data_IF_954913540633
#
_entry.id   IF_954913540633
#
_cell.length_a   1.000
_cell.length_b   1.000
_cell.length_c   1.000
_cell.angle_alpha   90.00
_cell.angle_beta   90.00
_cell.angle_gamma   90.00
#
_symmetry.space_group_name_H-M   'P 1'
#
loop_
_entity.id
_entity.type
_entity.pdbx_description
1 polymer ?
#
# COMPACT_ATOMS: atom_id res chain seq x y z
N UNK A 1 -18.26 -22.38 7.32
CA UNK A 1 -17.15 -21.12 6.68
C UNK A 1 -17.33 -20.00 5.73
N UNK A 2 -18.24 -20.05 5.02
CA UNK A 2 -18.94 -19.69 3.59
C UNK A 2 -20.51 -18.79 4.54
N UNK A 3 -21.35 -18.97 5.83
CA UNK A 3 -22.69 -18.13 6.01
C UNK A 3 -21.76 -16.95 6.60
N UNK A 4 -22.70 -16.11 5.74
CA UNK A 4 -22.88 -14.29 6.06
C UNK A 4 -22.22 -14.22 7.73
N UNK A 5 -21.70 -13.28 8.23
CA UNK A 5 -22.02 -13.54 9.82
C UNK A 5 -21.39 -14.81 10.58
N UNK A 6 -20.94 -15.53 9.72
CA UNK A 6 -19.93 -16.30 10.04
C UNK A 6 -18.67 -16.62 10.94
N UNK A 7 -18.06 -15.01 10.69
CA UNK A 7 -17.16 -14.78 11.38
C UNK A 7 -16.93 -14.01 12.91
N UNK A 8 -15.68 -14.74 13.86
CA UNK A 8 -15.77 -14.09 14.82
C UNK A 8 -15.24 -12.86 15.27
N UNK A 9 -14.94 -12.50 13.93
CA UNK A 9 -14.22 -10.86 13.95
C UNK A 9 -15.65 -9.95 13.55
N UNK A 10 -15.76 -8.90 14.09
CA UNK A 10 -17.02 -7.86 13.29
C UNK A 10 -16.56 -6.40 13.99
N UNK A 11 -16.66 -5.66 12.92
CA UNK A 11 -16.14 -4.16 13.34
C UNK A 11 -17.26 -3.27 13.84
N UNK A 12 -16.57 -1.90 13.99
CA UNK A 12 -17.44 -1.19 14.65
C UNK A 12 -18.69 -0.26 14.11
N UNK A 13 -18.84 -0.46 12.58
CA UNK A 13 -19.62 -0.47 11.24
C UNK A 13 -21.14 -1.53 11.83
N UNK A 14 -22.30 -0.21 11.74
CA UNK A 14 -23.32 -1.50 11.84
C UNK A 14 -23.36 -2.00 10.53
N UNK A 15 -23.84 -3.18 10.73
CA UNK A 15 -24.30 -4.45 9.86
C UNK A 15 -25.34 -3.91 9.16
N UNK A 16 -25.34 -3.90 7.31
CA UNK A 16 -26.57 -4.42 6.66
C UNK A 16 -27.32 -2.90 6.92
N UNK A 17 -26.05 -1.55 7.08
CA UNK A 17 -27.17 -0.31 7.50
C UNK A 17 -27.17 0.45 6.31
N UNK A 18 -26.69 0.52 4.97
CA UNK A 18 -26.78 1.06 3.62
C UNK A 18 -27.22 -0.10 2.47
N UNK A 19 -27.18 -1.44 2.58
CA UNK A 19 -27.61 -2.44 1.79
C UNK A 19 -27.92 -3.77 2.64
N UNK A 20 -28.55 -4.34 1.84
CA UNK A 20 -29.13 -5.40 2.72
C UNK A 20 -28.23 -6.65 2.37
N UNK A 21 -27.41 -6.60 1.24
CA UNK A 21 -26.20 -7.55 0.55
C UNK A 21 -25.33 -7.52 1.21
N UNK A 22 -24.42 -5.94 1.38
CA UNK A 22 -23.00 -5.80 1.90
C UNK A 22 -23.35 -5.35 3.86
N UNK A 23 -22.70 -6.19 4.54
CA UNK A 23 -22.39 -6.19 5.80
C UNK A 23 -21.76 -4.77 6.47
N UNK A 24 -20.51 -4.90 6.09
CA UNK A 24 -20.32 -3.28 6.58
C UNK A 24 -19.54 -2.62 5.05
N UNK A 25 -20.55 -1.96 4.97
CA UNK A 25 -20.81 -0.62 3.64
C UNK A 25 -19.25 0.00 3.23
N UNK A 26 -19.26 0.96 4.46
CA UNK A 26 -17.98 1.65 3.75
C UNK A 26 -16.39 1.19 3.85
N UNK A 27 -16.34 0.05 5.60
CA UNK A 27 -15.45 -0.81 5.21
C UNK A 27 -15.25 -1.53 3.66
N UNK A 28 -16.26 -2.01 3.45
CA UNK A 28 -16.01 -2.49 1.86
C UNK A 28 -15.40 -1.71 1.16
N UNK A 29 -16.09 -0.40 0.77
CA UNK A 29 -15.75 0.01 -0.42
C UNK A 29 -14.41 1.35 0.18
N UNK A 30 -14.06 1.63 1.36
CA UNK A 30 -13.44 1.94 1.75
C UNK A 30 -11.52 1.16 1.05
N UNK A 31 -11.66 0.13 0.75
CA UNK A 31 -10.80 -0.72 -0.10
C UNK A 31 -10.50 -0.56 -1.12
N UNK A 32 -11.06 0.51 -2.08
CA UNK A 32 -11.37 1.29 -3.46
C UNK A 32 -9.74 2.01 -3.79
N UNK A 33 -8.99 1.80 -2.86
CA UNK A 33 -7.51 2.52 -3.10
C UNK A 33 -6.62 1.28 -3.29
N UNK A 34 -7.25 -0.17 -3.18
CA UNK A 34 -6.24 -1.14 -3.42
C UNK A 34 -6.73 -1.51 -5.27
N UNK A 35 -7.59 -1.39 -5.87
CA UNK A 35 -7.77 -1.63 -7.17
C UNK A 35 -7.19 -0.12 -8.06
N UNK A 36 -7.34 0.83 -7.53
CA UNK A 36 -7.23 2.05 -8.27
C UNK A 36 -5.68 2.40 -8.39
N UNK A 37 -4.38 2.39 -7.48
CA UNK A 37 -3.46 2.36 -7.59
C UNK A 37 -2.65 1.73 -7.79
N UNK A 38 -2.57 0.21 -7.79
CA UNK A 38 -1.32 -0.58 -8.04
C UNK A 38 -1.56 -0.82 -9.34
N UNK A 39 -2.59 -0.69 -10.18
CA UNK A 39 -2.65 -0.39 -11.86
C UNK A 39 -1.25 0.64 -12.23
N UNK A 40 -1.70 1.59 -11.37
CA UNK A 40 -1.20 2.98 -11.92
C UNK A 40 0.91 2.77 -11.20
N UNK A 41 1.03 1.98 -10.51
CA UNK A 41 2.10 1.85 -9.90
C UNK A 41 2.89 0.51 -10.76
N UNK A 42 1.91 -0.64 -11.08
CA UNK A 42 2.88 -1.16 -12.46
C UNK A 42 2.87 -0.30 -13.10
N UNK A 43 2.55 0.20 -14.14
CA UNK A 43 2.97 1.17 -14.84
C UNK A 43 4.22 2.26 -14.84
N UNK A 44 3.75 2.83 -13.69
CA UNK A 44 4.86 3.25 -13.29
C UNK A 44 6.41 2.87 -13.26
N UNK A 45 6.04 1.94 -12.12
CA UNK A 45 6.94 0.79 -12.10
C UNK A 45 7.67 -0.23 -13.39
N UNK A 46 7.53 -0.07 -14.48
CA UNK A 46 8.05 -0.55 -15.32
C UNK A 46 9.25 -0.43 -15.93
N UNK A 47 10.41 0.49 -15.51
CA UNK A 47 12.06 0.98 -15.59
C UNK A 47 12.52 -0.05 -14.87
N UNK A 48 11.71 0.16 -13.55
CA UNK A 48 12.42 -0.15 -12.06
C UNK A 48 12.04 -2.07 -12.49
N UNK A 49 11.37 -2.50 -12.88
CA UNK A 49 11.08 -4.08 -12.99
C UNK A 49 11.75 -4.73 -14.22
N UNK A 50 11.93 -4.11 -15.39
CA UNK A 50 13.03 -4.27 -16.48
C UNK A 50 14.17 -4.24 -15.91
N UNK A 51 15.02 -2.98 -15.45
CA UNK A 51 16.47 -3.43 -14.80
C UNK A 51 16.77 -3.58 -13.73
N UNK A 52 16.02 -4.05 -12.62
CA UNK A 52 16.19 -4.61 -11.30
C UNK A 52 15.65 -5.70 -10.85
N UNK A 53 14.35 -5.93 -11.07
CA UNK A 53 13.35 -7.27 -10.36
C UNK A 53 11.95 -7.10 -11.14
N UNK A 54 11.53 -8.27 -11.72
CA UNK A 54 10.31 -8.04 -12.70
C UNK A 54 8.91 -8.46 -11.11
N UNK A 55 9.97 -9.09 -9.76
CA UNK A 55 8.81 -9.30 -9.15
C UNK A 55 8.05 -8.30 -8.51
N UNK A 56 8.72 -7.03 -8.78
CA UNK A 56 7.89 -6.04 -8.14
C UNK A 56 6.12 -5.85 -8.76
N UNK A 57 6.06 -6.46 -9.75
CA UNK A 57 4.82 -6.19 -9.76
C UNK A 57 3.70 -7.29 -9.61
N UNK A 58 4.68 -8.48 -9.01
CA UNK A 58 4.27 -9.41 -8.40
C UNK A 58 3.51 -8.72 -6.96
N UNK A 59 3.81 -7.88 -6.20
CA UNK A 59 3.77 -7.19 -4.98
C UNK A 59 2.65 -5.86 -5.14
N UNK A 60 2.37 -5.58 -6.24
CA UNK A 60 1.42 -4.87 -7.25
C UNK A 60 0.18 -5.49 -7.38
N UNK A 61 0.26 -6.85 -7.65
CA UNK A 61 -0.71 -7.96 -7.86
C UNK A 61 -1.15 -8.69 -6.66
N UNK A 62 -0.33 -9.09 -5.24
CA UNK A 62 -1.28 -8.82 -4.50
C UNK A 62 -1.52 -7.82 -3.90
N UNK A 63 -1.40 -6.84 -3.79
CA UNK A 63 -2.09 -5.67 -3.17
C UNK A 63 -3.33 -5.57 -3.59
N UNK A 64 -3.82 -5.89 -5.01
CA UNK A 64 -5.11 -5.70 -5.53
C UNK A 64 -5.62 -7.36 -5.12
N UNK A 65 -5.07 -8.02 -4.94
CA UNK A 65 -5.87 -9.80 -4.23
C UNK A 65 -5.88 -9.41 -2.83
N UNK A 66 -5.28 -8.59 -1.70
CA UNK A 66 -5.56 -8.33 -0.86
C UNK A 66 -6.60 -6.90 -0.63
N UNK A 67 -6.99 -6.46 -1.65
CA UNK A 67 -8.06 -5.35 -1.64
C UNK A 67 -9.42 -6.47 -1.67
N UNK A 68 -9.41 -6.97 -2.64
CA UNK A 68 -10.40 -8.38 -3.11
C UNK A 68 -10.99 -9.11 -1.88
N UNK A 69 -9.97 -9.92 -1.37
CA UNK A 69 -10.27 -10.41 -0.23
C UNK A 69 -10.49 -9.55 0.76
N UNK A 70 -10.25 -7.89 1.17
CA UNK A 70 -10.54 -7.54 2.28
C UNK A 70 -12.05 -6.93 2.35
N UNK A 71 -12.30 -6.71 0.75
CA UNK A 71 -13.60 -6.17 0.64
C UNK A 71 -14.72 -7.24 0.60
N UNK A 72 -14.11 -8.37 0.00
CA UNK A 72 -15.40 -9.82 0.38
C UNK A 72 -15.11 -10.14 1.61
N UNK A 73 -14.40 -10.03 2.38
CA UNK A 73 -14.75 -9.99 4.06
C UNK A 73 -15.71 -9.25 4.34
N UNK A 74 -15.42 -7.58 4.43
CA UNK A 74 -16.79 -6.58 5.14
C UNK A 74 -17.94 -6.81 4.30
N UNK A 75 -18.03 -7.22 3.10
CA UNK A 75 -19.27 -7.45 2.41
C UNK A 75 -19.94 -8.54 3.15
N UNK A 76 -19.58 -9.47 3.28
CA UNK A 76 -19.50 -11.03 4.04
C UNK A 76 -20.00 -11.25 5.46
N UNK A 77 -18.54 -10.80 6.18
CA UNK A 77 -18.07 -10.99 7.30
C UNK A 77 -18.47 -12.82 7.84
N UNK A 78 -18.10 -13.11 6.73
CA UNK A 78 -17.76 -14.89 6.23
C UNK A 78 -16.21 -15.07 7.24
N UNK A 79 -16.31 -16.28 7.76
CA UNK A 79 -14.98 -16.73 8.52
C UNK A 79 -13.83 -17.31 6.80
N UNK A 80 -14.61 -17.59 6.07
CA UNK A 80 -13.75 -17.89 4.80
C UNK A 80 -12.79 -16.52 4.23
N UNK A 81 -14.20 -15.34 4.23
CA UNK A 81 -13.56 -13.71 3.82
C UNK A 81 -12.23 -13.66 4.63
N UNK A 82 -12.81 -13.70 5.90
CA UNK A 82 -11.78 -13.53 7.03
C UNK A 82 -10.48 -13.86 7.06
N UNK A 83 -10.09 -15.47 7.11
CA UNK A 83 -9.10 -16.31 6.45
C UNK A 83 -8.91 -15.65 5.19
N UNK A 84 -8.89 -15.05 4.43
CA UNK A 84 -8.38 -15.27 2.90
C UNK A 84 -7.86 -13.74 2.96
N UNK A 85 -8.70 -12.64 3.75
CA UNK A 85 -8.09 -11.00 4.17
C UNK A 85 -6.45 -11.50 4.89
N UNK A 86 -6.79 -12.51 5.85
CA UNK A 86 -5.42 -12.34 6.83
C UNK A 86 -4.11 -12.75 5.84
N UNK A 87 -4.70 -13.77 4.95
CA UNK A 87 -3.43 -14.79 4.76
C UNK A 87 -3.36 -14.04 3.29
N UNK A 88 -3.98 -13.05 2.84
CA UNK A 88 -3.40 -12.42 2.05
C UNK A 88 -2.82 -11.43 2.01
N UNK A 89 -2.60 -10.73 2.99
CA UNK A 89 -1.57 -9.80 3.83
C UNK A 89 -0.62 -10.95 4.28
N UNK A 90 -0.48 -11.67 4.75
CA UNK A 90 0.65 -12.35 5.31
C UNK A 90 1.52 -12.89 3.95
N UNK A 91 0.79 -13.08 2.44
CA UNK A 91 1.60 -13.22 1.56
C UNK A 91 2.14 -12.32 0.88
N UNK A 92 1.40 -11.04 0.87
CA UNK A 92 2.39 -9.93 0.07
C UNK A 92 3.30 -9.56 1.25
N UNK A 93 3.08 -9.70 2.28
CA UNK A 93 4.25 -9.31 3.41
C UNK A 93 5.78 -10.46 3.04
N UNK A 94 5.28 -11.73 3.25
CA UNK A 94 6.41 -12.73 2.96
C UNK A 94 6.57 -12.29 1.39
N UNK A 95 6.23 -12.27 0.43
CA UNK A 95 6.88 -11.27 -1.28
C UNK A 95 7.74 -10.65 -1.03
N UNK A 96 7.44 -9.41 -0.29
CA UNK A 96 7.73 -8.26 -0.13
C UNK A 96 9.29 -8.44 0.49
N UNK A 97 9.18 -9.36 1.73
CA UNK A 97 10.51 -10.23 2.30
C UNK A 97 11.23 -10.58 1.13
N UNK A 98 10.75 -11.63 0.56
CA UNK A 98 11.92 -12.08 -0.22
C UNK A 98 12.40 -11.62 -1.49
N UNK A 99 11.58 -10.87 -1.89
CA UNK A 99 11.88 -9.24 -2.81
C UNK A 99 13.23 -8.62 -2.47
N UNK A 100 12.80 -8.15 -1.21
CA UNK A 100 13.74 -6.84 -0.89
C UNK A 100 14.54 -7.26 0.38
N UNK A 101 14.47 -8.52 0.76
CA UNK A 101 15.48 -9.07 1.95
C UNK A 101 16.02 -9.90 1.31
N UNK A 102 17.70 -9.83 0.85
CA UNK A 102 18.54 -10.63 0.36
C UNK A 102 19.17 -10.96 1.60
N UNK A 103 19.89 -12.11 1.77
CA UNK A 103 20.55 -12.96 2.99
C UNK A 103 22.14 -12.10 2.65
N UNK A 104 22.36 -10.94 2.51
CA UNK A 104 23.67 -10.17 2.69
C UNK A 104 24.04 -9.66 3.63
N UNK A 105 22.73 -9.38 4.61
CA UNK A 105 22.81 -8.23 5.93
C UNK A 105 22.42 -8.81 7.12
N UNK A 106 23.18 -9.59 7.49
CA UNK A 106 23.42 -10.11 8.83
C UNK A 106 24.63 -10.57 9.06
N UNK A 107 25.92 -9.83 9.82
CA UNK A 107 25.67 -8.99 10.42
C UNK A 107 27.47 -8.32 10.13
N UNK A 108 28.07 -7.04 10.13
CA UNK A 108 28.91 -6.41 10.84
C UNK A 108 28.22 -4.92 11.49
N UNK A 109 28.11 -5.08 12.42
CA UNK A 109 27.53 -3.94 13.27
C UNK A 109 27.21 -2.79 12.87
N UNK A 110 25.99 -2.39 12.05
CA UNK A 110 25.73 -0.76 11.33
C UNK A 110 26.46 -0.66 10.58
N UNK A 111 26.27 -0.99 9.04
CA UNK A 111 26.63 0.06 7.79
C UNK A 111 26.22 0.71 7.51
N UNK A 112 25.96 2.03 8.58
CA UNK A 112 25.06 3.10 8.48
C UNK A 112 25.62 4.27 7.51
N UNK A 113 25.80 3.77 6.05
CA UNK A 113 25.59 4.71 5.03
C UNK A 113 24.26 5.64 5.44
N UNK A 114 24.10 7.03 6.21
CA UNK A 114 23.35 7.61 6.50
C UNK A 114 22.91 8.16 4.63
N UNK A 115 21.65 8.06 4.35
CA UNK A 115 20.80 8.40 3.75
C UNK A 115 20.79 9.39 3.69
N UNK A 116 21.28 10.82 2.70
CA UNK A 116 21.71 11.69 2.52
C UNK A 116 20.32 12.38 1.55
N UNK A 117 19.59 11.72 1.29
CA UNK A 117 18.43 12.40 0.32
C UNK A 117 17.12 12.86 1.30
N UNK A 118 16.98 13.91 1.25
CA UNK A 118 16.30 14.42 1.96
C UNK A 118 14.71 14.05 1.32
N UNK A 119 14.73 14.21 -0.04
CA UNK A 119 13.21 13.44 -0.17
C UNK A 119 12.51 12.42 0.08
N UNK A 120 13.93 11.01 0.45
CA UNK A 120 13.39 9.82 0.69
C UNK A 120 13.36 9.77 2.27
N UNK A 121 14.02 10.97 2.87
CA UNK A 121 13.99 11.16 4.29
C UNK A 121 12.25 11.47 4.33
N UNK A 122 12.17 12.27 4.13
CA UNK A 122 10.87 13.06 4.42
C UNK A 122 9.92 12.10 4.07
N UNK A 123 10.18 11.32 2.54
CA UNK A 123 9.18 9.83 2.39
C UNK A 123 8.80 8.92 3.52
N UNK A 124 9.89 8.85 4.11
CA UNK A 124 9.61 7.63 5.23
C UNK A 124 9.10 8.27 6.49
N UNK A 125 10.00 9.51 7.03
CA UNK A 125 9.06 9.85 7.92
C UNK A 125 7.62 9.93 7.98
N UNK A 126 6.86 10.63 6.40
CA UNK A 126 5.41 10.31 6.28
C UNK A 126 5.23 9.01 6.01
N UNK A 127 5.85 8.15 5.97
CA UNK A 127 5.33 6.70 5.90
C UNK A 127 5.22 6.62 7.31
N UNK A 128 6.09 6.50 8.08
CA UNK A 128 6.17 6.14 9.22
C UNK A 128 4.69 7.09 10.06
N UNK A 129 4.98 8.47 10.15
CA UNK A 129 3.14 8.83 10.48
C UNK A 129 1.52 8.18 10.28
N UNK A 130 1.76 8.28 8.78
CA UNK A 130 0.58 7.38 7.86
C UNK A 130 0.32 6.41 9.02
N UNK A 131 1.46 5.39 9.08
CA UNK A 131 1.39 3.99 9.40
C UNK A 131 0.78 4.31 11.06
N UNK A 132 1.48 4.75 11.64
CA UNK A 132 0.81 4.67 13.38
C UNK A 132 -0.53 5.37 13.34
N UNK A 133 -0.79 6.63 11.89
CA UNK A 133 -1.85 7.31 12.41
C UNK A 133 -3.21 6.00 12.03
N UNK A 134 -2.25 4.73 11.10
CA UNK A 134 -3.65 3.80 10.77
C UNK A 134 -4.09 3.00 12.08
N UNK A 135 -2.99 2.59 12.78
CA UNK A 135 -2.53 1.79 13.60
C UNK A 135 -3.66 2.07 14.80
N UNK A 136 -3.25 3.59 14.81
CA UNK A 136 -4.24 4.13 15.89
C UNK A 136 -5.71 4.34 15.69
N UNK A 137 -5.79 4.46 13.87
CA UNK A 137 -7.46 4.07 13.94
C UNK A 137 -7.93 2.84 14.04
N UNK A 138 -6.93 1.79 13.90
CA UNK A 138 -7.38 0.73 13.98
C UNK A 138 -7.81 0.08 15.38
N UNK A 139 -6.95 0.40 16.33
CA UNK A 139 -6.67 0.11 17.77
C UNK A 139 -8.14 0.73 18.23
N UNK A 140 -8.44 1.95 17.94
CA UNK A 140 -9.68 2.45 18.23
C UNK A 140 -10.55 2.51 18.34
N UNK A 141 -10.93 1.80 16.90
CA UNK A 141 -12.31 1.25 16.05
C UNK A 141 -12.70 0.18 17.17
N UNK A 142 -11.24 -0.48 17.26
CA UNK A 142 -11.34 -2.26 18.11
C UNK A 142 -11.77 -1.84 19.18
N UNK A 143 -10.95 -1.27 20.10
CA UNK A 143 -11.03 -0.77 21.65
C UNK A 143 -12.15 0.15 22.20
N UNK A 144 -12.88 0.94 21.55
CA UNK A 144 -13.43 2.31 21.98
C UNK A 144 -14.81 2.30 20.92
N UNK A 145 -15.13 0.88 20.32
CA UNK A 145 -16.28 1.31 19.59
C UNK A 145 -17.53 1.83 20.23
N UNK A 146 -17.77 1.44 21.39
CA UNK A 146 -19.52 2.09 21.73
C UNK A 146 -19.18 3.51 22.13
N UNK A 147 -17.90 4.28 22.53
CA UNK A 147 -17.63 5.49 22.34
C UNK A 147 -17.62 6.16 20.72
N UNK A 148 -17.24 5.22 19.84
CA UNK A 148 -17.59 6.03 18.68
C UNK A 148 -18.74 5.76 17.94
N UNK A 149 -19.29 4.66 18.32
CA UNK A 149 -20.93 4.92 17.56
C UNK A 149 -22.04 5.57 18.39
N UNK A 150 -21.44 6.21 19.90
CA UNK A 150 -22.20 6.92 20.58
C UNK A 150 -22.17 8.42 19.58
N UNK A 151 -20.83 8.57 19.23
CA UNK A 151 -21.10 10.06 18.40
C UNK A 151 -21.18 9.54 17.29
N UNK A 152 -21.65 8.91 16.47
CA UNK A 152 -21.96 8.54 15.39
C UNK A 152 -21.19 8.48 14.42
N UNK A 153 -19.84 8.16 14.39
CA UNK A 153 -18.61 7.96 13.82
C UNK A 153 -17.94 6.32 13.88
N UNK A 154 -18.82 5.41 13.71
CA UNK A 154 -18.32 3.92 13.77
C UNK A 154 -17.52 3.77 12.43
N UNK A 155 -16.31 4.59 11.91
CA UNK A 155 -15.88 4.42 10.56
C UNK A 155 -14.12 4.36 10.65
N UNK A 156 -13.54 4.41 11.68
CA UNK A 156 -12.22 3.90 11.96
C UNK A 156 -11.11 2.98 11.50
N UNK A 157 -12.34 2.21 11.31
CA UNK A 157 -11.76 0.95 10.35
C UNK A 157 -12.08 1.29 8.42
N UNK A 158 -12.33 1.77 8.42
CA UNK A 158 -12.71 2.36 6.68
C UNK A 158 -11.37 3.14 6.50
N UNK A 159 -11.11 4.33 7.89
CA UNK A 159 -9.79 5.14 7.68
C UNK A 159 -8.81 4.11 7.99
N UNK A 160 -8.61 2.87 7.94
CA UNK A 160 -7.29 1.98 8.87
C UNK A 160 -7.18 1.58 6.99
N UNK A 161 -8.06 1.42 6.40
CA UNK A 161 -8.04 0.87 5.11
C UNK A 161 -7.10 1.71 3.97
N UNK A 162 -7.63 2.62 4.24
CA UNK A 162 -6.93 3.94 3.37
C UNK A 162 -5.83 4.05 3.54
N UNK A 163 -5.60 3.94 5.03
CA UNK A 163 -4.27 4.84 5.74
C UNK A 163 -3.12 3.74 5.70
N UNK A 164 -3.61 2.19 5.84
CA UNK A 164 -2.84 1.20 5.64
C UNK A 164 -1.76 0.99 4.74
N UNK A 165 -2.99 1.21 3.52
CA UNK A 165 -2.67 1.19 1.77
C UNK A 165 -1.50 2.09 1.85
N UNK A 166 -2.13 3.33 2.15
CA UNK A 166 -0.94 4.59 2.03
C UNK A 166 0.79 4.30 2.11
N UNK A 167 0.27 4.00 3.67
CA UNK A 167 1.97 3.31 4.15
C UNK A 167 2.77 1.99 3.74
N UNK A 168 1.81 1.12 3.22
CA UNK A 168 2.39 0.16 2.56
C UNK A 168 2.90 -0.49 1.09
N UNK A 169 1.93 0.64 0.28
CA UNK A 169 2.57 0.47 -0.91
C UNK A 169 4.04 2.02 -1.02
N UNK A 170 3.68 3.10 -0.14
CA UNK A 170 5.14 3.96 0.07
C UNK A 170 6.27 3.18 0.75
N UNK A 171 5.96 2.35 1.54
CA UNK A 171 7.17 1.37 2.07
C UNK A 171 7.67 0.38 1.15
N UNK A 172 6.77 0.16 0.03
CA UNK A 172 7.63 -0.70 -1.01
C UNK A 172 8.15 0.14 -1.72
N UNK A 173 7.83 1.32 -1.97
CA UNK A 173 8.40 2.13 -2.91
C UNK A 173 9.81 2.59 -1.83
N UNK A 174 10.08 3.20 -0.72
CA UNK A 174 11.58 2.93 -0.08
C UNK A 174 12.28 1.96 -0.20
N UNK A 175 11.81 0.48 -0.05
CA UNK A 175 12.15 -0.64 -0.15
C UNK A 175 12.84 -0.71 -1.55
N UNK A 176 12.03 -0.41 -2.38
CA UNK A 176 12.74 -0.30 -4.17
C UNK A 176 13.90 0.72 -4.05
N UNK A 177 13.70 1.49 -3.72
CA UNK A 177 14.47 2.80 -4.16
C UNK A 177 15.77 2.46 -3.46
N UNK A 178 16.41 2.08 -2.36
CA UNK A 178 17.03 1.41 -1.29
C UNK A 178 17.33 -0.32 -2.25
N UNK A 179 16.68 -1.13 -2.88
CA UNK A 179 17.59 -2.04 -3.51
C UNK A 179 17.98 -1.72 -4.47
N UNK A 180 17.45 -0.62 -5.75
CA UNK A 180 17.73 -0.34 -6.52
C UNK A 180 19.22 0.72 -6.05
N UNK A 181 19.16 1.45 -5.09
CA UNK A 181 20.97 2.13 -4.51
C UNK A 181 22.03 0.95 -4.25
N UNK A 182 21.04 -0.07 -3.77
CA UNK A 182 22.38 -1.10 -3.51
C UNK A 182 22.75 -2.12 -4.26
N UNK A 183 21.73 -2.16 -5.48
CA UNK A 183 22.15 -3.40 -6.43
C UNK A 183 23.00 -2.53 -7.80
N UNK A 184 22.43 -1.07 -8.43
CA UNK A 184 23.24 -1.08 -9.44
C UNK A 184 23.41 0.56 -8.91
N UNK A 185 24.03 1.04 -8.48
CA UNK A 185 24.52 2.72 -8.06
C UNK A 185 24.40 3.63 -9.31
N UNK A 186 25.18 3.30 -10.23
CA UNK A 186 25.03 3.49 -11.65
C UNK A 186 23.86 4.35 -12.22
N UNK A 187 22.54 3.12 -11.79
CA UNK A 187 21.36 3.91 -12.57
C UNK A 187 21.08 4.80 -11.41
N UNK A 188 21.66 5.49 -10.61
CA UNK A 188 20.94 6.76 -10.07
C UNK A 188 19.72 6.73 -9.96
N UNK A 189 18.87 5.89 -9.24
CA UNK A 189 18.17 5.71 -9.04
C UNK A 189 17.49 7.16 -8.42
N UNK A 190 16.10 7.32 -8.49
CA UNK A 190 15.44 9.06 -7.91
C UNK A 190 14.03 8.42 -7.72
N UNK A 191 14.07 9.30 -6.54
CA UNK A 191 12.12 9.44 -6.20
C UNK A 191 11.72 10.28 -6.72
N UNK A 192 10.63 10.09 -7.66
CA UNK A 192 9.74 10.53 -8.48
C UNK A 192 8.32 10.81 -8.03
N UNK A 193 7.28 11.67 -8.19
CA UNK A 193 6.09 11.85 -8.52
C UNK A 193 5.21 12.15 -9.33
N UNK A 194 4.10 10.68 -9.33
CA UNK A 194 3.07 11.05 -10.22
C UNK A 194 1.93 12.03 -9.61
N UNK A 195 1.28 12.79 -10.45
CA UNK A 195 1.68 13.04 -11.93
C UNK A 195 2.56 14.14 -12.42
N UNK A 196 3.14 14.87 -11.37
CA UNK A 196 4.36 16.30 -11.58
C UNK A 196 4.85 15.65 -10.20
N UNK A 197 6.29 15.74 -10.12
CA UNK A 197 7.36 16.06 -9.21
C UNK A 197 7.02 17.32 -8.54
N UNK A 198 6.05 18.02 -8.82
CA UNK A 198 6.03 19.04 -7.73
C UNK A 198 5.05 18.95 -6.50
N UNK A 199 4.01 17.70 -7.04
CA UNK A 199 2.96 17.13 -5.71
C UNK A 199 4.02 16.02 -5.21
N UNK A 200 5.17 16.75 -4.60
CA UNK A 200 5.94 15.77 -3.53
C UNK A 200 4.91 15.46 -2.02
N UNK A 201 3.63 16.09 -2.13
CA UNK A 201 2.59 15.63 -0.86
C UNK A 201 1.54 14.54 -1.13
N UNK A 202 1.42 14.73 -2.57
CA UNK A 202 0.13 14.62 -2.61
C UNK A 202 0.12 13.37 -3.79
N UNK A 203 1.27 13.48 -4.89
CA UNK A 203 1.43 12.72 -5.94
C UNK A 203 1.80 11.40 -5.52
N UNK A 204 1.41 10.41 -6.00
CA UNK A 204 2.25 9.10 -6.01
C UNK A 204 3.44 9.00 -6.64
N UNK A 205 4.38 8.62 -4.95
CA UNK A 205 5.75 8.51 -4.85
C UNK A 205 6.14 6.98 -5.81
N UNK A 206 6.82 7.15 -7.10
CA UNK A 206 7.78 5.75 -7.34
C UNK A 206 9.35 5.96 -7.25
N UNK A 207 9.75 4.56 -8.36
CA UNK A 207 11.39 5.09 -8.25
C UNK A 207 11.73 5.31 -9.81
N UNK A 208 12.03 6.30 -10.44
CA UNK A 208 12.67 6.84 -11.23
C UNK A 208 13.91 6.30 -11.84
N UNK A 209 14.62 6.21 -12.56
CA UNK A 209 15.69 5.90 -13.44
C UNK A 209 16.50 6.62 -14.12
N UNK A 210 17.37 7.90 -14.04
CA UNK A 210 18.01 8.87 -14.71
C UNK A 210 18.67 7.80 -16.25
N UNK A 211 18.09 8.86 -17.14
CA UNK A 211 18.60 8.11 -19.03
C UNK A 211 17.27 7.35 -19.47
N UNK A 212 16.00 6.82 -19.06
CA UNK A 212 15.00 6.73 -19.61
C UNK A 212 14.07 7.12 -19.51
N UNK A 213 13.80 8.42 -18.94
CA UNK A 213 12.82 9.45 -18.83
C UNK A 213 12.54 9.97 -19.69
N UNK A 214 13.48 10.49 -20.89
CA UNK A 214 13.48 10.64 -22.39
C UNK A 214 12.04 10.46 -22.74
N UNK A 215 12.26 9.11 -22.71
CA UNK A 215 11.99 8.12 -23.99
C UNK A 215 10.05 8.41 -23.06
N UNK A 216 9.66 8.10 -21.67
CA UNK A 216 8.71 7.98 -21.10
C UNK A 216 7.50 9.66 -21.47
N UNK A 217 8.78 10.63 -21.10
CA UNK A 217 8.37 12.00 -20.88
C UNK A 217 8.00 12.82 -22.17
N UNK A 218 8.29 11.88 -23.36
CA UNK A 218 8.04 12.18 -24.98
C UNK A 218 6.57 11.77 -24.81
N UNK A 219 6.13 10.34 -24.66
CA UNK A 219 4.89 9.57 -24.22
C UNK A 219 4.02 10.37 -23.90
N UNK A 220 3.69 11.05 -22.73
CA UNK A 220 3.39 11.68 -21.40
C UNK A 220 3.13 12.55 -22.33
N UNK A 221 4.03 13.74 -22.71
CA UNK A 221 3.81 14.87 -23.52
C UNK A 221 3.30 14.70 -24.94
N UNK A 222 2.98 13.88 -25.87
CA UNK A 222 2.39 13.44 -26.90
C UNK A 222 0.79 13.08 -26.36
N UNK A 223 0.85 12.46 -25.21
CA UNK A 223 -0.82 12.08 -24.93
C UNK A 223 -1.92 13.29 -24.17
N UNK A 224 -0.93 14.60 -24.05
CA UNK A 224 -1.88 15.74 -23.62
C UNK A 224 -1.72 16.66 -24.45
N UNK A 225 -1.39 16.38 -25.82
CA UNK A 225 -1.58 17.40 -26.86
C UNK A 225 -2.65 16.72 -28.31
N UNK A 226 -3.93 15.84 -28.18
CA UNK A 226 -4.49 14.92 -29.05
C UNK A 226 -5.58 15.32 -28.03
#
# INVERSE_FOLDING_TARGET
MLKPGSSPVDWCESNYLYSPFIAEYVNTFSNVLFFALPPILMWLFRPYGQVFNQGVHIIWGMLIVVGICSAYFHATLSLLGQLLDELAILWVVATAFALWFPARYLPNYFRRKRCTNSRVLRLGARCGSIWILAVFCWVNDRMFCDTWSYLNFPYLHAIWHILIFIAAYTACVLFAFFDAENKIPEKNPELKFWPSDNYEFLGVPYVGLSGISWEMDHVIKKQHLI
#
